data_IF_412350949956
#
_entry.id   IF_412350949956
#
_cell.length_a   1.000
_cell.length_b   1.000
_cell.length_c   1.000
_cell.angle_alpha   90.00
_cell.angle_beta   90.00
_cell.angle_gamma   90.00
#
_symmetry.space_group_name_H-M   'P 1'
#
loop_
_entity.id
_entity.type
_entity.pdbx_description
1 polymer ?
#
# COMPACT_ATOMS: atom_id res chain seq x y z
N UNK A 1 68.10 16.10 20.16
CA UNK A 1 67.56 16.08 18.96
C UNK A 1 66.45 16.60 18.66
N UNK A 2 66.15 16.59 17.40
CA UNK A 2 64.66 17.15 17.41
C UNK A 2 63.47 18.17 18.33
N UNK A 3 64.32 19.34 17.83
CA UNK A 3 63.39 20.89 18.02
C UNK A 3 62.93 21.84 16.48
N UNK A 4 61.85 22.10 16.75
CA UNK A 4 61.04 22.55 15.77
C UNK A 4 59.94 23.36 16.39
N UNK A 5 60.67 25.00 16.44
CA UNK A 5 59.59 25.95 16.74
C UNK A 5 58.21 26.12 14.90
N UNK A 6 57.51 26.79 15.56
CA UNK A 6 57.10 27.97 15.70
C UNK A 6 55.69 28.53 15.45
N UNK A 7 55.00 29.51 16.27
CA UNK A 7 54.24 30.09 16.36
C UNK A 7 53.26 30.14 15.22
N UNK A 8 51.93 30.60 15.50
CA UNK A 8 50.69 31.15 14.55
C UNK A 8 50.50 32.61 15.42
N UNK A 9 50.84 33.83 13.97
CA UNK A 9 49.99 35.02 14.23
C UNK A 9 48.62 34.94 14.26
N UNK A 10 47.91 35.82 14.90
CA UNK A 10 47.64 37.52 14.65
C UNK A 10 48.11 38.29 13.12
N UNK A 11 47.24 39.49 13.07
CA UNK A 11 46.68 39.92 13.68
C UNK A 11 45.22 40.58 12.34
N UNK A 12 44.50 41.00 13.22
CA UNK A 12 43.14 41.95 12.56
C UNK A 12 42.60 42.16 10.79
N UNK A 13 41.82 42.87 10.38
CA UNK A 13 40.69 43.75 10.78
C UNK A 13 39.68 43.63 9.55
N UNK A 14 38.43 43.88 9.49
CA UNK A 14 37.55 45.31 10.31
C UNK A 14 36.06 44.68 10.22
N UNK A 15 35.01 45.24 10.88
CA UNK A 15 34.11 46.30 11.58
C UNK A 15 33.64 47.35 10.50
N UNK A 16 32.47 47.67 10.01
CA UNK A 16 31.30 47.19 10.95
C UNK A 16 30.39 47.56 9.33
N UNK A 17 28.84 47.06 10.07
CA UNK A 17 27.71 47.57 9.39
C UNK A 17 27.49 47.26 8.24
N UNK A 18 25.80 46.28 8.22
CA UNK A 18 24.55 46.92 7.82
C UNK A 18 23.39 46.02 8.31
N UNK A 19 22.34 46.73 9.08
CA UNK A 19 21.13 46.26 9.60
C UNK A 19 20.27 45.60 8.44
N UNK A 20 19.72 44.37 8.06
CA UNK A 20 18.43 44.44 7.60
C UNK A 20 17.41 43.50 8.56
N UNK A 21 16.55 43.82 8.69
CA UNK A 21 15.84 43.10 9.13
C UNK A 21 14.62 42.75 8.05
N UNK A 22 15.28 41.05 8.45
CA UNK A 22 14.24 40.05 7.54
C UNK A 22 13.60 38.62 8.39
N UNK A 23 12.31 38.35 7.35
CA UNK A 23 11.74 37.36 7.90
C UNK A 23 12.50 36.27 7.93
N UNK A 24 12.58 35.18 8.89
CA UNK A 24 13.48 34.06 8.90
C UNK A 24 12.05 33.05 8.44
N UNK A 25 11.38 33.28 7.01
CA UNK A 25 10.63 32.35 6.46
C UNK A 25 11.84 30.98 6.14
N UNK A 26 11.67 30.16 7.46
CA UNK A 26 12.24 28.86 6.91
C UNK A 26 11.43 27.82 5.80
N UNK A 27 11.42 27.48 4.47
CA UNK A 27 11.19 26.62 3.54
C UNK A 27 10.92 25.80 4.29
N UNK A 28 10.04 24.95 5.47
CA UNK A 28 9.62 24.13 5.64
C UNK A 28 9.82 22.64 4.08
N UNK A 29 10.81 22.51 4.10
CA UNK A 29 10.94 21.19 2.85
C UNK A 29 10.13 20.22 3.15
N UNK A 30 8.76 19.94 3.52
CA UNK A 30 8.15 18.72 3.26
C UNK A 30 8.43 18.41 1.81
N UNK A 31 9.08 17.68 1.63
CA UNK A 31 9.68 16.48 0.55
C UNK A 31 8.21 15.30 0.62
N UNK A 32 6.97 16.15 -0.27
CA UNK A 32 5.92 15.67 -0.35
C UNK A 32 6.55 14.73 -1.55
N UNK A 33 6.54 13.58 -1.15
CA UNK A 33 6.96 11.87 -1.69
C UNK A 33 5.74 11.96 -2.21
N UNK A 34 6.20 12.39 -3.48
CA UNK A 34 5.06 12.57 -4.98
C UNK A 34 4.89 10.66 -5.07
N UNK A 35 4.03 9.96 -4.99
CA UNK A 35 4.23 8.42 -5.14
C UNK A 35 4.24 8.56 -6.74
N UNK A 36 5.08 7.71 -7.02
CA UNK A 36 5.09 7.49 -8.55
C UNK A 36 3.92 6.83 -8.83
N UNK A 37 2.48 7.58 -9.12
CA UNK A 37 1.39 6.66 -9.25
C UNK A 37 1.28 6.36 -10.68
N UNK A 38 1.18 4.61 -10.60
CA UNK A 38 0.65 3.81 -11.84
C UNK A 38 -0.65 3.67 -11.25
N UNK A 39 -1.23 4.54 -11.84
CA UNK A 39 -2.76 4.58 -11.61
C UNK A 39 -3.64 3.04 -12.66
N UNK A 40 -3.42 2.05 -11.80
CA UNK A 40 -4.08 1.14 -12.70
C UNK A 40 -5.11 1.08 -11.61
N UNK A 41 -6.70 1.43 -12.65
CA UNK A 41 -7.79 1.21 -12.35
C UNK A 41 -8.80 -0.38 -12.63
N UNK A 42 -9.32 -0.83 -11.84
CA UNK A 42 -10.05 -2.32 -11.29
C UNK A 42 -10.94 -2.11 -11.60
N UNK A 43 -12.41 -1.68 -12.55
CA UNK A 43 -13.77 -1.98 -12.33
C UNK A 43 -14.07 -3.47 -12.18
N UNK A 44 -13.66 -3.84 -11.04
CA UNK A 44 -14.35 -5.55 -11.14
C UNK A 44 -15.80 -5.65 -11.54
N UNK A 45 -17.01 -5.53 -11.33
CA UNK A 45 -18.31 -5.76 -12.23
C UNK A 45 -18.05 -5.63 -13.58
N UNK A 46 -17.24 -4.84 -14.32
CA UNK A 46 -16.96 -5.09 -15.91
C UNK A 46 -15.89 -6.18 -16.12
N UNK A 47 -15.44 -6.54 -14.94
CA UNK A 47 -14.18 -7.09 -15.58
C UNK A 47 -14.62 -8.94 -15.75
N UNK A 48 -14.06 -9.02 -16.57
CA UNK A 48 -14.13 -10.87 -17.11
C UNK A 48 -12.73 -11.37 -16.84
N UNK A 49 -13.09 -13.07 -16.83
CA UNK A 49 -11.50 -13.70 -16.12
C UNK A 49 -10.72 -13.29 -17.33
N UNK A 50 -10.37 -12.85 -18.15
CA UNK A 50 -9.16 -12.53 -18.77
C UNK A 50 -8.53 -11.54 -18.16
N UNK A 51 -9.43 -10.25 -18.39
CA UNK A 51 -9.39 -8.73 -18.07
C UNK A 51 -8.76 -8.88 -16.76
N UNK A 52 -9.02 -9.75 -16.13
CA UNK A 52 -7.93 -10.46 -14.15
C UNK A 52 -6.83 -10.72 -14.48
N UNK A 53 -6.66 -11.81 -15.53
CA UNK A 53 -5.45 -12.30 -15.68
C UNK A 53 -4.36 -11.60 -16.29
N UNK A 54 -4.63 -10.66 -17.15
CA UNK A 54 -4.04 -9.54 -18.45
C UNK A 54 -3.57 -8.53 -17.09
N UNK A 55 -4.88 -8.24 -16.29
CA UNK A 55 -4.29 -6.60 -14.98
C UNK A 55 -3.80 -7.17 -14.23
N UNK A 56 -3.22 -8.48 -13.68
CA UNK A 56 -2.67 -8.90 -12.58
C UNK A 56 -1.20 -9.48 -13.27
N UNK A 57 -1.16 -9.76 -15.03
CA UNK A 57 0.47 -9.61 -15.35
C UNK A 57 0.83 -8.33 -15.99
N UNK A 58 -0.05 -7.23 -15.83
CA UNK A 58 0.62 -6.09 -16.69
C UNK A 58 0.38 -5.54 -15.67
N UNK A 59 -0.04 -5.42 -14.49
CA UNK A 59 0.45 -4.69 -12.76
C UNK A 59 1.89 -5.16 -12.19
N UNK A 60 2.25 -6.57 -12.52
CA UNK A 60 3.45 -7.23 -12.16
C UNK A 60 4.45 -6.55 -13.04
N UNK A 61 4.61 -6.37 -14.23
CA UNK A 61 5.56 -5.79 -15.45
C UNK A 61 5.63 -3.99 -15.01
N UNK A 62 4.30 -3.86 -14.58
CA UNK A 62 4.77 -2.39 -14.28
C UNK A 62 5.06 -2.11 -13.11
N UNK A 63 5.07 -2.94 -12.34
CA UNK A 63 5.91 -2.87 -10.63
C UNK A 63 7.05 -3.30 -10.20
N UNK A 64 7.18 -3.76 -11.47
CA UNK A 64 9.18 -4.60 -12.01
C UNK A 64 9.89 -3.42 -11.77
N UNK A 65 11.09 -3.71 -11.08
CA UNK A 65 12.15 -2.93 -12.00
C UNK A 65 12.91 -3.19 -13.65
N UNK A 66 13.57 -2.80 -14.33
CA UNK A 66 14.36 -2.85 -15.36
C UNK A 66 14.62 -4.24 -15.47
N UNK A 67 15.14 -4.56 -14.02
CA UNK A 67 15.75 -6.50 -14.20
C UNK A 67 14.79 -7.17 -13.84
N UNK A 68 14.59 -8.29 -14.74
CA UNK A 68 14.12 -9.67 -14.38
C UNK A 68 15.29 -10.91 -13.87
N UNK A 69 14.87 -11.24 -12.94
CA UNK A 69 15.22 -12.83 -12.79
C UNK A 69 14.30 -14.15 -13.03
N UNK A 70 15.03 -14.88 -14.25
CA UNK A 70 14.30 -15.81 -14.56
C UNK A 70 12.97 -15.65 -15.25
N UNK A 71 13.14 -14.54 -16.43
CA UNK A 71 12.06 -13.67 -16.81
C UNK A 71 10.53 -13.26 -15.75
N UNK A 72 10.97 -13.33 -14.51
CA UNK A 72 10.10 -12.79 -13.05
C UNK A 72 10.97 -11.29 -13.12
N UNK A 73 9.88 -10.36 -13.09
CA UNK A 73 10.08 -8.96 -12.61
C UNK A 73 10.44 -9.30 -11.00
N UNK A 74 11.64 -8.09 -10.59
CA UNK A 74 11.77 -8.48 -9.29
C UNK A 74 11.09 -7.04 -8.39
N UNK A 75 10.96 -6.98 -7.73
CA UNK A 75 10.89 -5.61 -6.95
C UNK A 75 11.93 -4.76 -6.67
N UNK A 76 11.77 -3.54 -6.75
CA UNK A 76 13.12 -2.74 -6.28
C UNK A 76 13.34 -3.42 -4.36
N UNK A 77 14.84 -2.77 -4.11
CA UNK A 77 15.25 -3.53 -2.80
C UNK A 77 14.50 -2.68 -1.70
N UNK A 78 14.59 -3.05 -0.38
CA UNK A 78 13.88 -2.59 0.92
C UNK A 78 14.86 -1.37 1.20
N UNK A 79 13.81 -0.33 1.56
CA UNK A 79 14.81 0.88 1.90
C UNK A 79 15.13 0.66 3.41
N UNK A 80 16.06 1.52 2.68
CA UNK A 80 17.31 1.62 4.36
C UNK A 80 16.39 2.42 5.88
N UNK A 81 15.56 3.07 5.46
CA UNK A 81 14.46 4.08 6.40
C UNK A 81 13.58 3.80 5.56
N UNK A 82 12.48 4.07 6.44
CA UNK A 82 11.07 4.54 6.80
C UNK A 82 10.45 5.87 5.78
N UNK A 83 11.60 7.02 5.80
CA UNK A 83 11.43 7.97 4.73
C UNK A 83 11.56 7.61 3.13
N UNK A 84 12.14 7.03 3.03
CA UNK A 84 12.40 6.02 1.46
C UNK A 84 12.07 4.90 0.59
N UNK A 85 10.38 4.27 2.04
CA UNK A 85 9.48 3.87 1.33
C UNK A 85 8.76 4.66 0.29
N UNK A 86 8.58 3.85 -0.64
CA UNK A 86 8.08 4.36 -2.10
C UNK A 86 6.52 3.64 -1.78
N UNK A 87 5.79 4.17 -2.52
CA UNK A 87 4.33 3.34 -2.52
C UNK A 87 3.66 3.34 -3.85
N UNK A 88 2.75 2.72 -4.35
CA UNK A 88 1.99 2.09 -5.69
C UNK A 88 0.60 2.44 -5.43
N UNK A 89 -0.16 3.25 -5.96
CA UNK A 89 -1.38 2.94 -5.73
C UNK A 89 -2.26 2.45 -6.39
N UNK A 90 -3.83 2.07 -6.37
CA UNK A 90 -4.62 0.99 -7.45
C UNK A 90 -5.46 1.16 -7.23
N UNK A 91 -6.55 1.89 -8.09
CA UNK A 91 -7.85 2.03 -7.53
C UNK A 91 -8.63 0.75 -7.93
N UNK A 92 -9.05 0.73 -6.97
CA UNK A 92 -10.90 -0.81 -6.63
C UNK A 92 -11.77 0.06 -7.10
N UNK A 93 -12.93 -0.32 -8.28
CA UNK A 93 -14.06 0.24 -8.54
C UNK A 93 -15.20 -0.71 -8.57
N UNK A 94 -16.04 -0.93 -7.76
CA UNK A 94 -17.42 -1.91 -7.58
C UNK A 94 -18.45 -1.14 -8.30
N UNK A 95 -18.52 0.03 -8.49
CA UNK A 95 -19.52 1.21 -9.17
C UNK A 95 -19.35 2.37 -9.32
N UNK A 96 -19.45 3.05 -9.78
CA UNK A 96 -19.70 4.40 -10.42
C UNK A 96 -19.58 5.37 -9.10
N UNK A 97 -19.75 4.74 -7.57
CA UNK A 97 -20.32 5.71 -6.28
C UNK A 97 -19.49 4.40 -5.09
N UNK A 98 -18.61 3.29 -5.42
CA UNK A 98 -18.00 2.21 -4.37
C UNK A 98 -16.81 2.04 -5.08
N UNK A 99 -15.81 3.09 -5.11
CA UNK A 99 -14.17 3.31 -5.28
C UNK A 99 -13.62 3.39 -3.82
N UNK A 100 -12.63 2.16 -3.81
CA UNK A 100 -10.89 2.47 -2.90
C UNK A 100 -9.81 2.21 -3.59
N UNK A 101 -8.89 3.33 -3.16
CA UNK A 101 -7.73 3.37 -3.53
C UNK A 101 -6.50 3.08 -2.52
N UNK A 102 -6.21 1.48 -2.89
CA UNK A 102 -5.16 0.81 -2.52
C UNK A 102 -3.80 1.57 -2.15
N UNK A 103 -3.38 1.65 -1.24
CA UNK A 103 -1.47 2.01 -1.02
C UNK A 103 -0.70 0.97 -0.79
N UNK A 104 -0.19 0.72 -1.58
CA UNK A 104 0.93 -0.40 -1.47
C UNK A 104 2.11 0.02 -1.79
N UNK A 105 3.11 -1.01 -0.99
CA UNK A 105 4.75 -0.47 -0.48
C UNK A 105 5.34 -0.98 -1.95
N UNK A 106 5.85 -0.78 -2.58
CA UNK A 106 6.60 -1.30 -3.99
C UNK A 106 7.93 -1.94 -3.50
N UNK A 107 8.26 -1.72 -2.60
CA UNK A 107 9.32 -3.08 -2.37
C UNK A 107 8.97 -4.47 -2.00
N UNK A 108 7.78 -4.56 -1.54
CA UNK A 108 7.14 -6.12 -1.36
C UNK A 108 5.83 -6.23 -1.42
N UNK A 109 5.43 -5.31 -1.77
CA UNK A 109 3.67 -5.42 -2.74
C UNK A 109 2.86 -5.71 -1.05
N UNK A 110 3.33 -5.19 0.07
CA UNK A 110 2.49 -5.21 1.26
C UNK A 110 1.28 -4.26 0.98
N UNK A 111 0.17 -4.25 1.61
CA UNK A 111 -0.59 -3.18 1.25
C UNK A 111 -0.67 -2.50 2.86
N UNK A 112 -0.26 -0.84 2.70
CA UNK A 112 -0.46 -0.15 3.81
C UNK A 112 -1.70 0.39 4.43
N UNK A 113 -2.56 0.60 3.58
CA UNK A 113 -3.98 0.95 4.30
C UNK A 113 -4.77 1.22 2.41
N UNK A 114 -5.60 1.99 2.67
CA UNK A 114 -6.93 2.56 1.51
C UNK A 114 -7.71 3.77 2.38
N UNK A 115 -7.83 3.98 0.83
CA UNK A 115 -8.82 5.68 0.89
C UNK A 115 -10.00 5.27 0.43
N UNK A 116 -10.69 5.91 0.71
CA UNK A 116 -12.70 5.90 1.05
C UNK A 116 -12.57 6.98 0.49
N UNK A 117 -14.22 6.76 -0.48
CA UNK A 117 -14.25 8.17 -1.31
C UNK A 117 -13.45 8.36 -2.39
N UNK A 118 -12.84 7.16 -2.94
CA UNK A 118 -11.61 7.64 -3.83
C UNK A 118 -11.24 8.20 -5.12
N UNK A 119 -13.14 8.80 -5.55
CA UNK A 119 -13.80 9.72 -6.73
C UNK A 119 -13.41 10.63 -6.31
N UNK A 120 -12.98 11.31 -4.88
CA UNK A 120 -12.86 12.33 -4.51
C UNK A 120 -11.37 12.79 -3.91
N UNK A 121 -10.90 13.99 -3.79
CA UNK A 121 -9.28 14.09 -3.57
C UNK A 121 -9.86 14.31 -1.97
N UNK A 122 -8.75 14.69 -1.05
CA UNK A 122 -8.28 14.08 0.44
C UNK A 122 -9.18 15.02 0.56
N UNK A 123 -8.57 17.03 0.76
CA UNK A 123 -9.40 18.33 0.74
C UNK A 123 -11.22 18.17 1.01
N UNK A 124 -11.30 16.92 -0.01
CA UNK A 124 -12.99 17.06 -0.30
C UNK A 124 -13.99 15.69 0.14
N UNK A 125 -13.17 14.79 1.11
CA UNK A 125 -13.74 13.74 1.90
C UNK A 125 -13.27 12.57 1.29
N UNK A 126 -12.00 12.03 0.64
CA UNK A 126 -11.40 11.57 0.46
C UNK A 126 -10.53 11.24 1.79
N UNK A 127 -10.74 9.79 2.60
CA UNK A 127 -10.15 9.82 3.50
C UNK A 127 -9.47 8.36 3.82
N UNK A 128 -7.82 8.39 4.43
CA UNK A 128 -6.88 7.21 4.51
C UNK A 128 -6.92 6.54 5.86
N UNK A 129 -7.41 4.98 5.60
CA UNK A 129 -7.36 4.51 5.99
C UNK A 129 -5.85 3.47 6.32
N UNK A 130 -5.18 3.28 7.45
CA UNK A 130 -3.92 2.74 7.58
C UNK A 130 -4.01 1.50 8.83
N UNK A 131 -3.06 0.19 8.27
CA UNK A 131 -3.22 -0.63 9.25
C UNK A 131 -2.53 0.11 10.61
N UNK A 132 -2.69 -0.45 12.00
CA UNK A 132 -1.66 0.09 12.96
C UNK A 132 -0.79 -1.13 12.59
N UNK A 133 0.70 -0.37 13.27
CA UNK A 133 1.61 -0.77 13.13
C UNK A 133 2.28 -1.65 14.58
N UNK A 134 2.62 -2.33 14.87
CA UNK A 134 2.74 -3.51 15.77
C UNK A 134 4.17 -2.77 16.80
N UNK A 135 5.36 -1.77 16.33
CA UNK A 135 6.27 -1.22 16.96
C UNK A 135 5.77 0.10 17.68
N UNK A 136 4.41 0.86 17.62
CA UNK A 136 4.20 2.30 17.22
C UNK A 136 4.82 3.35 16.64
N UNK A 137 5.14 2.45 15.14
CA UNK A 137 6.23 3.17 14.34
C UNK A 137 5.43 4.52 14.33
N UNK A 138 5.56 5.53 13.11
CA UNK A 138 4.96 6.70 12.66
C UNK A 138 3.87 6.01 11.44
N UNK A 139 3.28 7.29 10.94
CA UNK A 139 2.21 7.08 10.12
C UNK A 139 3.12 6.84 8.69
N UNK A 140 2.88 6.03 7.60
CA UNK A 140 3.29 5.90 6.68
C UNK A 140 2.18 6.79 6.07
N UNK A 141 1.13 6.60 5.81
CA UNK A 141 0.39 7.72 4.93
C UNK A 141 -0.13 8.70 5.88
N UNK A 142 0.57 10.14 5.88
CA UNK A 142 0.11 11.10 6.87
C UNK A 142 -1.18 11.43 6.75
N UNK A 143 -1.73 11.67 7.67
CA UNK A 143 -3.24 12.44 7.99
C UNK A 143 -4.23 10.77 8.04
N UNK A 144 -3.47 9.71 8.22
CA UNK A 144 -4.66 8.57 7.62
C UNK A 144 -5.15 8.36 9.30
N UNK A 145 -6.20 7.49 9.46
CA UNK A 145 -7.20 6.67 10.79
C UNK A 145 -6.37 5.91 10.66
N UNK A 146 -6.05 4.89 11.98
CA UNK A 146 -5.63 3.72 11.94
C UNK A 146 -6.69 2.89 12.08
N UNK A 147 -6.35 1.64 11.89
CA UNK A 147 -7.35 0.50 11.77
C UNK A 147 -7.64 -0.18 12.69
N UNK A 148 -7.03 -0.20 13.63
CA UNK A 148 -7.04 -0.49 15.55
C UNK A 148 -6.56 -2.28 15.08
N UNK A 149 -6.28 -3.08 14.16
CA UNK A 149 -5.48 -3.61 13.70
C UNK A 149 -4.52 -4.10 12.44
N UNK A 150 -3.27 -4.83 12.67
CA UNK A 150 -1.93 -5.02 11.59
C UNK A 150 -2.47 -5.28 10.52
N UNK A 151 -1.26 -5.36 9.37
CA UNK A 151 -1.55 -5.97 8.54
C UNK A 151 -1.84 -7.07 8.11
N UNK A 152 -1.21 -7.89 9.02
CA UNK A 152 -0.69 -9.70 9.07
C UNK A 152 -2.21 -10.49 9.34
N UNK A 153 -2.33 -11.53 8.31
CA UNK A 153 -3.20 -12.20 7.86
C UNK A 153 -4.11 -12.41 9.75
N UNK A 154 -3.44 -12.86 10.68
CA UNK A 154 -3.64 -13.80 12.04
C UNK A 154 -4.32 -12.21 12.80
N UNK A 155 -3.86 -11.16 12.38
CA UNK A 155 -4.24 -10.19 13.50
C UNK A 155 -6.00 -9.59 12.64
N UNK A 156 -6.04 -9.71 11.12
CA UNK A 156 -7.37 -9.78 10.66
C UNK A 156 -8.16 -11.00 10.59
N UNK A 157 -7.61 -11.78 10.84
CA UNK A 157 -8.70 -12.84 11.28
C UNK A 157 -8.84 -13.20 12.67
N UNK A 158 -8.20 -12.75 13.76
CA UNK A 158 -8.76 -12.26 14.98
C UNK A 158 -9.65 -10.80 15.00
N UNK A 159 -9.25 -9.75 14.54
CA UNK A 159 -10.38 -8.63 13.93
C UNK A 159 -11.78 -8.87 13.30
N UNK A 160 -11.91 -10.03 12.77
CA UNK A 160 -12.95 -10.86 11.69
C UNK A 160 -13.41 -11.56 12.41
N UNK A 161 -13.03 -11.94 13.95
CA UNK A 161 -14.20 -13.47 14.33
C UNK A 161 -13.87 -14.36 12.93
N UNK A 162 -12.91 -14.93 12.34
CA UNK A 162 -12.78 -15.88 11.87
C UNK A 162 -11.87 -16.66 11.67
N UNK A 163 -12.32 -18.17 12.73
CA UNK A 163 -11.52 -19.26 12.87
C UNK A 163 -9.96 -19.61 12.08
N UNK A 164 -9.91 -19.25 10.77
CA UNK A 164 -8.22 -19.40 10.16
C UNK A 164 -8.99 -19.31 7.94
N UNK A 165 -8.15 -18.87 7.19
CA UNK A 165 -8.32 -18.35 6.30
C UNK A 165 -8.82 -18.95 5.27
N UNK A 166 -9.03 -20.50 5.39
CA UNK A 166 -9.65 -21.57 4.55
C UNK A 166 -11.42 -21.45 4.52
N UNK A 167 -12.16 -20.53 5.95
CA UNK A 167 -12.83 -19.72 6.01
C UNK A 167 -13.47 -18.67 5.42
N UNK A 168 -12.90 -18.31 4.43
CA UNK A 168 -12.71 -16.82 3.76
C UNK A 168 -13.11 -17.20 2.27
N UNK A 169 -14.31 -16.90 1.76
CA UNK A 169 -15.04 -17.39 0.75
C UNK A 169 -14.37 -15.91 -0.08
N UNK A 170 -13.84 -15.97 -1.22
CA UNK A 170 -13.07 -15.23 -2.39
C UNK A 170 -13.52 -15.60 -3.91
N UNK A 171 -13.62 -14.64 -4.04
CA UNK A 171 -14.18 -14.72 -5.59
C UNK A 171 -14.82 -12.87 -6.33
N UNK A 172 -14.61 -12.86 -7.35
CA UNK A 172 -15.25 -11.36 -8.27
C UNK A 172 -16.29 -11.18 -7.35
N UNK A 173 -17.48 -11.43 -6.92
CA UNK A 173 -18.74 -10.92 -6.57
C UNK A 173 -18.28 -11.18 -4.58
N UNK A 174 -17.64 -11.94 -3.77
CA UNK A 174 -16.66 -11.43 -2.45
C UNK A 174 -15.80 -9.84 -2.56
N UNK A 175 -15.17 -9.50 -3.68
CA UNK A 175 -14.31 -8.80 -3.77
C UNK A 175 -15.47 -7.29 -4.25
N UNK A 176 -16.13 -7.26 -4.71
CA UNK A 176 -17.34 -6.12 -4.88
C UNK A 176 -18.09 -5.61 -3.86
N UNK A 177 -18.60 -6.76 -2.99
CA UNK A 177 -19.02 -6.90 -1.71
C UNK A 177 -17.91 -6.05 -0.53
N UNK A 178 -16.57 -6.78 -0.98
CA UNK A 178 -15.52 -5.95 -0.20
C UNK A 178 -14.92 -4.48 -0.02
N UNK A 179 -15.01 -4.52 -1.38
CA UNK A 179 -15.12 -2.90 -2.11
C UNK A 179 -16.24 -1.83 -1.73
N UNK A 180 -17.24 -2.83 -1.54
CA UNK A 180 -18.60 -1.79 -0.83
C UNK A 180 -18.48 -1.01 0.81
N UNK A 181 -18.57 -2.55 0.94
CA UNK A 181 -18.03 -1.85 2.81
C UNK A 181 -16.54 -1.29 3.53
N UNK A 182 -15.75 -1.49 2.21
CA UNK A 182 -14.60 -0.95 2.74
C UNK A 182 -14.58 0.58 2.66
N UNK A 183 -15.42 1.26 1.48
CA UNK A 183 -15.78 2.88 1.50
C UNK A 183 -17.03 3.17 1.96
N UNK A 184 -17.64 2.42 2.48
CA UNK A 184 -18.53 3.17 3.11
C UNK A 184 -18.08 3.22 5.19
N UNK A 185 -18.09 4.09 5.60
CA UNK A 185 -16.97 4.22 6.87
C UNK A 185 -18.19 3.93 7.75
N UNK A 186 -19.26 3.74 7.98
CA UNK A 186 -19.75 3.15 8.90
C UNK A 186 -20.02 1.31 9.24
N UNK A 187 -18.90 0.85 8.22
CA UNK A 187 -18.73 -0.33 8.94
C UNK A 187 -18.13 -0.59 9.63
N UNK A 188 -18.61 -1.62 10.41
CA UNK A 188 -18.12 -2.73 11.37
C UNK A 188 -16.51 -2.95 11.25
N UNK A 189 -15.63 -2.48 12.33
CA UNK A 189 -14.54 -3.51 12.65
C UNK A 189 -14.08 -5.04 11.62
N UNK A 190 -15.33 -5.79 12.60
CA UNK A 190 -14.87 -7.54 11.91
C UNK A 190 -15.09 -7.48 10.53
N UNK A 191 -16.29 -6.65 9.91
CA UNK A 191 -16.22 -6.89 8.41
C UNK A 191 -15.32 -6.14 7.36
N UNK A 192 -14.77 -4.65 8.50
CA UNK A 192 -13.65 -4.27 7.41
C UNK A 192 -12.58 -5.19 7.49
N UNK A 193 -12.61 -5.69 8.22
CA UNK A 193 -11.12 -6.70 8.25
C UNK A 193 -11.42 -7.79 7.51
N UNK A 194 -12.73 -8.63 7.59
CA UNK A 194 -12.86 -9.39 6.56
C UNK A 194 -12.67 -8.85 5.10
N UNK A 195 -12.71 -8.34 4.96
CA UNK A 195 -12.99 -7.39 3.44
C UNK A 195 -11.44 -6.94 2.75
N UNK A 196 -10.82 -6.66 3.74
CA UNK A 196 -9.21 -6.23 3.93
C UNK A 196 -8.58 -7.76 3.50
N UNK A 197 -9.45 -8.92 4.38
CA UNK A 197 -8.32 -9.70 3.43
C UNK A 197 -9.19 -10.80 2.54
N UNK A 198 -9.96 -10.62 1.62
CA UNK A 198 -10.45 -11.03 0.48
C UNK A 198 -10.10 -10.08 -0.19
N UNK A 199 -9.59 -8.65 -0.21
CA UNK A 199 -8.38 -7.72 -1.04
C UNK A 199 -7.08 -8.25 -1.01
N UNK A 200 -6.74 -8.24 0.09
CA UNK A 200 -5.32 -9.27 0.33
C UNK A 200 -5.02 -10.37 -0.97
N UNK A 201 -6.06 -11.34 -0.55
CA UNK A 201 -5.94 -12.36 -1.35
C UNK A 201 -6.35 -11.95 -2.91
N UNK A 202 -7.36 -11.55 -3.26
CA UNK A 202 -7.41 -11.07 -4.59
C UNK A 202 -6.27 -9.66 -5.26
N UNK A 203 -6.00 -9.40 -4.72
CA UNK A 203 -5.02 -8.46 -5.24
C UNK A 203 -3.62 -8.63 -4.82
N UNK A 204 -3.01 -8.69 -3.69
CA UNK A 204 -2.12 -9.02 -3.18
C UNK A 204 -1.32 -9.97 -3.33
N UNK A 205 -2.25 -11.36 -2.96
CA UNK A 205 -1.18 -12.66 -2.94
C UNK A 205 -1.32 -13.09 -4.38
N UNK A 206 -2.41 -12.73 -5.48
CA UNK A 206 -2.28 -12.73 -6.98
C UNK A 206 -1.30 -11.82 -7.60
N UNK A 207 -0.88 -10.57 -7.34
CA UNK A 207 0.05 -10.10 -7.60
C UNK A 207 1.86 -10.76 -7.57
N UNK A 208 1.64 -11.30 -5.92
CA UNK A 208 3.28 -12.13 -5.57
C UNK A 208 3.12 -13.50 -6.29
N UNK A 209 1.88 -14.01 -6.78
CA UNK A 209 1.81 -15.44 -7.24
C UNK A 209 0.62 -15.88 -8.54
N UNK A 210 1.07 -16.17 -9.50
CA UNK A 210 0.54 -16.89 -10.65
C UNK A 210 -0.55 -17.49 -10.53
N UNK A 211 -0.18 -18.77 -9.50
CA UNK A 211 -1.17 -19.41 -9.49
C UNK A 211 -2.23 -19.13 -8.73
N UNK A 212 -2.53 -17.71 -7.91
CA UNK A 212 -3.52 -17.50 -7.08
C UNK A 212 -4.40 -16.52 -8.02
N UNK A 213 -3.69 -16.04 -9.32
CA UNK A 213 -4.35 -15.45 -10.30
C UNK A 213 -4.88 -16.55 -10.82
N UNK A 214 -4.25 -17.72 -11.63
CA UNK A 214 -5.08 -18.59 -12.26
C UNK A 214 -6.17 -19.49 -11.88
N UNK A 215 -6.01 -19.51 -9.93
CA UNK A 215 -7.15 -20.51 -9.43
C UNK A 215 -8.47 -19.44 -8.67
N UNK A 216 -7.90 -18.08 -9.13
CA UNK A 216 -9.26 -17.10 -8.95
C UNK A 216 -9.73 -16.62 -10.14
N UNK A 217 -9.55 -16.23 -11.14
CA UNK A 217 -9.35 -16.25 -12.19
C UNK A 217 -11.29 -16.43 -12.73
N UNK A 218 -11.20 -18.05 -13.00
CA UNK A 218 -12.37 -18.58 -12.86
C UNK A 218 -13.81 -17.98 -12.13
N UNK A 219 -13.65 -17.45 -10.71
CA UNK A 219 -14.67 -16.71 -10.59
C UNK A 219 -15.26 -15.62 -11.48
N UNK A 220 -14.14 -14.82 -12.34
CA UNK A 220 -15.05 -13.78 -13.35
C UNK A 220 -15.67 -14.17 -14.20
N UNK A 221 -16.29 -15.31 -14.49
CA UNK A 221 -16.89 -16.26 -14.92
C UNK A 221 -18.24 -16.98 -14.28
N UNK A 222 -17.58 -17.88 -13.35
CA UNK A 222 -18.28 -18.75 -13.02
C UNK A 222 -18.65 -17.92 -11.40
N UNK A 223 -19.53 -17.13 -10.88
CA UNK A 223 -19.41 -16.59 -9.76
C UNK A 223 -19.75 -16.80 -8.57
N UNK A 224 -19.48 -18.45 -8.69
CA UNK A 224 -19.40 -19.06 -7.38
C UNK A 224 -18.16 -18.61 -6.58
N UNK A 225 -18.18 -18.22 -5.27
CA UNK A 225 -17.09 -18.07 -4.85
C UNK A 225 -16.21 -19.12 -4.29
N UNK A 226 -14.56 -19.42 -4.17
CA UNK A 226 -13.80 -20.49 -3.74
C UNK A 226 -13.10 -20.09 -2.51
N UNK A 227 -13.17 -21.29 -1.98
CA UNK A 227 -12.70 -21.23 -0.11
C UNK A 227 -11.24 -21.76 -0.25
N UNK A 228 -10.06 -21.04 -0.10
CA UNK A 228 -8.51 -21.53 0.16
C UNK A 228 -8.90 -23.04 0.50
N UNK A 229 -8.03 -23.61 -0.21
CA UNK A 229 -8.01 -25.27 0.22
C UNK A 229 -7.42 -25.18 1.53
N UNK A 230 -8.00 -25.93 1.91
CA UNK A 230 -7.42 -26.24 3.43
C UNK A 230 -6.24 -27.74 3.19
N UNK A 231 -4.53 -27.33 3.78
CA UNK A 231 -3.70 -28.18 3.62
C UNK A 231 -4.19 -29.48 3.90
N UNK A 232 -4.18 -30.92 3.06
CA UNK A 232 -4.25 -31.84 3.39
C UNK A 232 -2.05 -32.25 3.96
N UNK A 233 -2.77 -32.59 5.54
CA UNK A 233 -1.38 -32.10 6.36
C UNK A 233 -0.63 -33.83 6.26
N UNK A 234 -0.08 -33.77 4.67
CA UNK A 234 0.68 -34.92 4.84
C UNK A 234 2.35 -34.71 4.96
N UNK A 235 2.12 -35.15 6.02
CA UNK A 235 3.88 -35.64 6.28
C UNK A 235 3.98 -37.46 6.90
#
# INVERSE_FOLDING_TARGET
>A
MGAVYKQRGRKISAVPDWEFNGLFFTPSFSVISMALIIKEEFNISKASRDFYINLMRDARQKLGVKTSSYQLPILPPSPSSYRQIQFKDMLLRADDKNMIRLRLRWDNLYLVGFQINAAKEESEGGRWMEFTPDSGAPQLIPGSTYLGFTGGYDALLSASNIASLDKVEVGKDSLLEAVIRLNNPSTSYAIRAKSLIIVLIMICESLRFTYITDLLAPTFVNRQPIKPNASNGGR
#
